data_IF_284330956774
#
_entry.id   IF_284330956774
#
_cell.length_a   1.000
_cell.length_b   1.000
_cell.length_c   1.000
_cell.angle_alpha   90.00
_cell.angle_beta   90.00
_cell.angle_gamma   90.00
#
_symmetry.space_group_name_H-M   'P 1'
#
loop_
_entity.id
_entity.type
_entity.pdbx_description
1 polymer ?
#
# COMPACT_ATOMS: atom_id res chain seq x y z
N UNK A 1 2.13 -16.87 -6.75
CA UNK A 1 1.87 -15.13 -6.69
C UNK A 1 2.42 -14.85 -7.62
N UNK A 2 1.68 -13.96 -8.63
CA UNK A 2 1.89 -13.19 -9.94
C UNK A 2 1.66 -11.78 -9.12
N UNK A 3 2.73 -10.52 -9.56
CA UNK A 3 2.94 -9.30 -8.94
C UNK A 3 3.12 -8.44 -10.35
N UNK A 4 1.60 -7.39 -10.70
CA UNK A 4 2.12 -6.45 -11.39
C UNK A 4 2.31 -5.01 -11.19
N UNK A 5 3.42 -4.48 -11.36
CA UNK A 5 3.55 -2.93 -11.06
C UNK A 5 3.56 -2.22 -11.85
N UNK A 6 2.87 -1.04 -11.76
CA UNK A 6 2.89 0.15 -12.67
C UNK A 6 3.70 1.06 -11.78
N UNK A 7 4.57 2.12 -12.21
CA UNK A 7 4.90 3.47 -11.96
C UNK A 7 4.89 4.44 -12.90
N UNK A 8 3.76 5.46 -12.47
CA UNK A 8 3.44 6.51 -13.11
C UNK A 8 3.93 7.63 -12.54
N UNK A 9 4.25 8.48 -13.21
CA UNK A 9 4.62 10.38 -12.65
C UNK A 9 3.71 11.10 -13.16
N UNK A 10 2.05 11.52 -12.48
CA UNK A 10 1.09 12.18 -13.45
C UNK A 10 1.44 13.84 -13.23
N UNK A 11 1.95 14.51 -12.62
CA UNK A 11 2.65 15.72 -12.27
C UNK A 11 3.88 15.63 -11.28
N UNK A 12 5.17 16.98 -11.28
CA UNK A 12 6.05 17.21 -10.91
C UNK A 12 6.07 17.27 -9.37
N UNK A 13 6.90 16.22 -8.37
CA UNK A 13 6.58 16.44 -7.59
C UNK A 13 5.71 14.84 -6.48
N UNK A 14 4.73 14.56 -7.58
CA UNK A 14 3.99 13.48 -7.32
C UNK A 14 4.38 11.82 -8.31
N UNK A 15 5.13 10.67 -7.42
CA UNK A 15 4.82 9.45 -7.92
C UNK A 15 3.90 8.94 -7.26
N UNK A 16 3.58 7.74 -8.07
CA UNK A 16 2.00 7.13 -8.27
C UNK A 16 3.07 5.51 -8.46
N UNK A 17 3.14 4.57 -7.32
CA UNK A 17 3.47 3.12 -7.75
C UNK A 17 1.86 2.41 -7.48
N UNK A 18 1.28 1.81 -8.40
CA UNK A 18 0.43 1.08 -8.34
C UNK A 18 1.01 -0.85 -8.33
N UNK A 19 0.81 -1.51 -7.72
CA UNK A 19 1.02 -2.92 -7.85
C UNK A 19 -0.62 -3.73 -7.66
N UNK A 20 -0.33 -4.54 -8.12
CA UNK A 20 -1.40 -5.86 -8.70
C UNK A 20 -0.99 -6.90 -8.26
N UNK A 21 -1.70 -7.94 -7.41
CA UNK A 21 -1.13 -8.97 -6.74
C UNK A 21 -2.10 -10.18 -7.05
N UNK A 22 -1.76 -11.04 -7.43
CA UNK A 22 -3.14 -12.47 -7.35
C UNK A 22 -2.11 -13.32 -6.97
N UNK A 23 -3.17 -14.20 -5.97
CA UNK A 23 -2.88 -15.21 -4.83
C UNK A 23 -3.55 -16.42 -6.18
N UNK A 24 -3.23 -17.31 -6.44
CA UNK A 24 -3.96 -18.93 -6.70
C UNK A 24 -3.75 -19.72 -6.23
N UNK A 25 -2.92 -19.86 -4.96
CA UNK A 25 -2.97 -20.90 -4.16
C UNK A 25 -3.67 -21.24 -3.19
N UNK A 26 -4.69 -19.86 -3.29
CA UNK A 26 -5.74 -20.21 -1.68
C UNK A 26 -6.86 -20.29 -2.27
N UNK A 27 -7.90 -20.98 -1.24
CA UNK A 27 -9.40 -20.43 -2.00
C UNK A 27 -9.73 -19.34 -2.35
N UNK A 28 -10.40 -19.56 -3.78
CA UNK A 28 -11.37 -18.14 -4.30
C UNK A 28 -9.87 -17.70 -4.95
N UNK A 29 -8.98 -18.00 -5.20
CA UNK A 29 -7.82 -17.01 -5.37
C UNK A 29 -7.99 -16.61 -7.05
N UNK A 30 -8.67 -17.12 -7.63
CA UNK A 30 -8.88 -16.48 -9.16
C UNK A 30 -10.55 -15.62 -9.28
N UNK A 31 -10.82 -15.13 -7.42
CA UNK A 31 -12.05 -14.33 -7.70
C UNK A 31 -11.21 -13.06 -6.97
N UNK A 32 -10.38 -12.83 -6.60
CA UNK A 32 -9.79 -11.01 -6.50
C UNK A 32 -8.45 -11.24 -6.46
N UNK A 33 -8.16 -9.95 -6.60
CA UNK A 33 -6.57 -8.64 -6.75
C UNK A 33 -6.46 -8.36 -5.36
N UNK A 34 -5.21 -8.16 -5.04
CA UNK A 34 -5.04 -6.86 -4.12
C UNK A 34 -4.15 -5.95 -4.83
N UNK A 35 -4.86 -4.53 -4.82
CA UNK A 35 -4.39 -3.48 -5.12
C UNK A 35 -3.91 -2.87 -4.24
N UNK A 36 -2.24 -2.33 -4.72
CA UNK A 36 -1.43 -1.40 -3.28
C UNK A 36 -1.66 -0.39 -4.10
N UNK A 37 -1.57 0.97 -3.81
CA UNK A 37 -0.95 2.04 -4.34
C UNK A 37 -0.12 2.71 -3.40
N UNK A 38 1.04 3.42 -3.87
CA UNK A 38 1.66 4.41 -3.18
C UNK A 38 1.92 5.33 -3.78
N UNK A 39 1.54 6.42 -3.01
CA UNK A 39 1.93 7.72 -3.49
C UNK A 39 2.65 8.53 -2.90
N UNK A 40 3.97 8.83 -3.31
CA UNK A 40 5.10 9.88 -2.98
C UNK A 40 4.92 11.23 -3.27
N UNK A 41 4.72 12.09 -2.14
CA UNK A 41 4.15 13.80 -2.68
C UNK A 41 5.37 14.54 -2.23
N UNK A 42 6.19 15.38 -2.79
CA UNK A 42 7.12 16.08 -2.22
C UNK A 42 6.69 17.39 -2.86
N UNK A 43 7.05 18.64 -2.02
CA UNK A 43 7.05 19.92 -2.21
C UNK A 43 7.79 20.31 -3.51
N UNK A 44 9.06 19.76 -3.62
CA UNK A 44 9.91 19.99 -5.26
C UNK A 44 10.11 18.55 -5.52
N UNK A 45 11.22 18.73 -6.89
CA UNK A 45 11.86 17.97 -7.03
C UNK A 45 13.25 17.77 -6.67
N UNK A 46 13.15 18.35 -5.65
CA UNK A 46 14.57 19.09 -4.80
C UNK A 46 14.07 18.55 -3.53
N UNK A 47 13.18 18.65 -3.32
CA UNK A 47 12.65 18.32 -0.99
C UNK A 47 13.81 17.31 -0.88
N UNK A 48 14.33 17.88 0.37
CA UNK A 48 14.91 15.84 1.23
C UNK A 48 13.33 15.31 2.10
N UNK A 49 12.50 16.02 1.47
CA UNK A 49 11.40 15.37 2.23
C UNK A 49 10.16 15.18 1.97
N UNK A 50 9.67 13.79 1.71
CA UNK A 50 8.46 13.51 1.27
C UNK A 50 6.94 13.23 1.93
N UNK A 51 6.17 13.24 1.58
CA UNK A 51 4.75 12.28 2.43
C UNK A 51 4.48 11.22 1.43
N UNK A 52 4.36 10.22 2.34
CA UNK A 52 4.07 8.63 1.37
C UNK A 52 2.54 8.58 1.71
N UNK A 53 1.82 8.50 0.80
CA UNK A 53 0.27 7.17 1.30
C UNK A 53 0.53 6.27 0.73
N UNK A 54 -0.34 5.07 1.88
CA UNK A 54 -0.13 4.20 0.82
C UNK A 54 -1.63 3.51 1.27
N UNK A 55 -2.88 2.46 0.41
CA UNK A 55 -3.74 2.39 0.30
C UNK A 55 -3.52 0.87 -0.17
N UNK A 56 -4.47 0.01 0.50
CA UNK A 56 -4.55 -1.74 0.20
C UNK A 56 -6.03 -1.45 -0.40
N UNK A 57 -6.44 -2.21 -1.48
CA UNK A 57 -7.83 -2.66 -1.47
C UNK A 57 -7.91 -3.98 -2.77
N UNK A 58 -8.70 -5.04 -1.78
CA UNK A 58 -9.14 -5.93 -2.40
C UNK A 58 -10.18 -5.97 -3.73
N UNK A 59 -9.93 -6.50 -4.81
CA UNK A 59 -10.71 -6.03 -5.91
C UNK A 59 -11.49 -7.20 -6.02
N UNK A 60 -12.50 -7.51 -5.88
CA UNK A 60 -13.53 -8.92 -6.37
C UNK A 60 -14.15 -8.97 -8.40
N UNK A 61 -13.01 -10.01 -8.12
CA UNK A 61 -13.65 -10.42 -9.78
C UNK A 61 -14.55 -10.86 -10.05
N UNK A 62 -14.98 -12.00 -8.89
CA UNK A 62 -16.40 -13.11 -8.93
C UNK A 62 -16.94 -12.68 -7.56
N UNK A 63 -18.31 -13.29 -7.45
CA UNK A 63 -18.73 -12.99 -6.39
C UNK A 63 -18.38 -14.41 -5.47
N UNK A 64 -18.35 -14.53 -4.32
CA UNK A 64 -18.41 -15.66 -3.32
C UNK A 64 -19.18 -15.45 -1.80
N UNK A 65 -19.28 -16.35 -1.06
CA UNK A 65 -19.75 -16.43 0.08
C UNK A 65 -18.86 -15.71 1.11
N UNK A 66 -17.84 -15.84 0.59
CA UNK A 66 -16.57 -15.30 1.85
C UNK A 66 -15.97 -14.02 1.80
N UNK A 67 -16.51 -13.34 0.66
CA UNK A 67 -16.34 -11.45 0.17
C UNK A 67 -15.70 -10.93 1.49
N UNK A 68 -16.81 -10.94 2.68
CA UNK A 68 -16.07 -10.11 3.72
C UNK A 68 -14.95 -10.43 4.68
N UNK A 69 -14.73 -12.12 4.33
CA UNK A 69 -13.58 -12.82 5.33
C UNK A 69 -12.02 -12.12 4.56
N UNK A 70 -12.48 -12.67 3.71
CA UNK A 70 -11.69 -11.99 2.43
C UNK A 70 -10.66 -10.83 3.03
N UNK A 71 -11.89 -9.84 2.27
CA UNK A 71 -11.62 -8.16 2.81
C UNK A 71 -10.89 -8.04 4.20
N UNK A 72 -11.46 -8.10 5.25
CA UNK A 72 -11.42 -8.33 6.29
C UNK A 72 -9.98 -8.78 6.65
N UNK A 73 -9.66 -10.02 6.46
CA UNK A 73 -8.40 -10.45 6.76
C UNK A 73 -7.24 -9.91 5.75
N UNK A 74 -6.97 -9.77 4.26
CA UNK A 74 -6.38 -8.36 3.87
C UNK A 74 -6.05 -6.96 3.95
N UNK A 75 -7.36 -6.91 5.09
CA UNK A 75 -7.14 -5.47 5.83
C UNK A 75 -6.23 -5.44 7.14
N UNK A 76 -6.04 -6.42 7.63
CA UNK A 76 -5.56 -6.89 9.27
C UNK A 76 -4.50 -7.36 8.73
N UNK A 77 -4.17 -7.81 7.73
CA UNK A 77 -2.65 -8.22 7.15
C UNK A 77 -2.04 -7.35 6.43
N UNK A 78 -2.53 -6.65 5.96
CA UNK A 78 -2.18 -5.12 5.49
C UNK A 78 -1.51 -4.03 6.46
N UNK A 79 -2.54 -3.62 7.60
CA UNK A 79 -2.34 -3.11 8.59
C UNK A 79 -0.78 -3.59 9.53
N UNK A 80 -0.97 -4.90 9.55
CA UNK A 80 0.35 -5.57 10.11
C UNK A 80 1.70 -5.41 9.52
N UNK A 81 1.76 -5.59 8.17
CA UNK A 81 2.49 -5.50 7.61
C UNK A 81 2.98 -4.48 7.10
N UNK A 82 2.40 -2.68 7.22
CA UNK A 82 2.67 -1.71 6.79
C UNK A 82 3.11 -1.05 8.41
N UNK A 83 2.90 -1.69 9.15
CA UNK A 83 3.30 -1.81 10.92
C UNK A 83 4.74 -1.99 11.03
N UNK A 84 5.30 -2.85 10.33
CA UNK A 84 6.04 -3.40 10.47
C UNK A 84 7.80 -3.22 9.33
N UNK A 85 6.75 -2.60 8.44
CA UNK A 85 7.50 -1.70 7.21
C UNK A 85 7.94 0.22 8.04
N UNK A 86 6.88 0.36 8.86
CA UNK A 86 6.80 1.59 9.38
C UNK A 86 7.89 1.53 10.44
N UNK A 87 8.19 0.60 11.36
CA UNK A 87 9.27 -0.18 12.19
C UNK A 87 10.54 0.14 11.89
N UNK A 88 10.31 -0.88 10.12
CA UNK A 88 11.65 -1.16 9.90
C UNK A 88 12.64 0.25 9.26
N UNK A 89 11.64 1.38 8.98
CA UNK A 89 12.02 2.82 8.01
C UNK A 89 12.27 3.57 8.50
N UNK A 90 11.96 3.22 10.69
CA UNK A 90 12.05 3.79 11.31
C UNK A 90 13.44 3.61 11.90
N UNK A 91 13.77 2.23 12.57
CA UNK A 91 15.05 1.94 12.74
C UNK A 91 16.25 2.33 11.82
N UNK A 92 16.16 2.46 10.64
CA UNK A 92 17.13 2.70 9.44
C UNK A 92 17.33 4.27 9.16
N UNK A 93 16.04 5.36 10.39
CA UNK A 93 16.38 6.72 10.43
C UNK A 93 15.57 7.52 9.72
N UNK A 94 15.06 6.89 8.40
CA UNK A 94 13.97 7.79 7.12
C UNK A 94 13.11 7.99 7.92
N UNK A 95 12.13 8.07 8.50
CA UNK A 95 10.95 8.35 9.31
C UNK A 95 11.43 9.12 10.51
N UNK A 96 11.56 10.64 10.48
CA UNK A 96 11.53 11.56 11.60
C UNK A 96 10.23 11.53 12.39
N UNK A 97 9.84 11.37 13.84
CA UNK A 97 9.19 11.31 14.65
C UNK A 97 8.50 12.52 14.43
N UNK A 98 6.50 12.64 13.63
CA UNK A 98 6.04 14.30 13.96
C UNK A 98 6.15 14.67 15.20
N UNK A 99 6.51 15.70 15.29
CA UNK A 99 6.31 16.59 16.58
C UNK A 99 4.35 16.77 16.58
N UNK A 100 3.98 15.67 17.39
CA UNK A 100 2.71 16.54 17.71
C UNK A 100 3.02 18.15 18.08
N UNK A 101 2.75 18.69 17.47
CA UNK A 101 2.26 20.03 18.20
C UNK A 101 1.60 19.99 19.49
N UNK A 102 1.67 20.44 20.48
CA UNK A 102 1.22 20.69 21.41
C UNK A 102 0.11 21.59 21.13
N UNK A 103 -0.97 22.02 21.27
CA UNK A 103 -1.91 23.08 21.38
C UNK A 103 -2.18 23.13 23.05
#
# INVERSE_FOLDING_TARGET
>A
MQKIFLVTRPKPGKLVWTMVSKVFDVPYGDHFEHHETWVVLSSSDTALKCILRTSDRVKMLKSTFFENRIRSRSKEEFIEYFAKWVAAITERGYLKPSKKEQQ
#
